data_IF_929164949171
#
_entry.id   IF_929164949171
#
_cell.length_a   1.000
_cell.length_b   1.000
_cell.length_c   1.000
_cell.angle_alpha   90.00
_cell.angle_beta   90.00
_cell.angle_gamma   90.00
#
_symmetry.space_group_name_H-M   'P 1'
#
loop_
_entity.id
_entity.type
_entity.pdbx_description
1 polymer ?
#
# COMPACT_ATOMS: atom_id res chain seq x y z
N UNK A 1 5.17 39.17 2.89
CA UNK A 1 5.43 37.65 1.99
C UNK A 1 5.01 36.42 2.22
N UNK A 2 4.24 35.92 1.23
CA UNK A 2 3.84 34.37 1.78
C UNK A 2 4.51 33.65 1.74
N UNK A 3 4.71 32.49 3.21
CA UNK A 3 5.53 31.81 3.26
C UNK A 3 5.81 30.88 2.50
N UNK A 4 6.57 30.19 1.52
CA UNK A 4 7.28 29.68 0.50
C UNK A 4 7.37 27.97 1.76
N UNK A 5 6.39 27.34 1.31
CA UNK A 5 6.20 25.98 1.43
C UNK A 5 7.56 25.10 1.34
N UNK A 6 8.66 24.79 2.12
CA UNK A 6 9.15 23.58 1.67
C UNK A 6 8.58 22.72 1.03
N UNK A 7 8.70 22.38 -0.36
CA UNK A 7 8.64 21.17 -0.75
C UNK A 7 8.78 19.78 -0.32
N UNK A 8 8.53 19.11 0.83
CA UNK A 8 8.50 18.18 1.98
C UNK A 8 7.27 17.75 2.65
N UNK A 9 6.92 17.17 2.84
CA UNK A 9 6.00 16.75 3.53
C UNK A 9 6.76 16.95 5.14
N UNK A 10 6.49 17.68 6.04
CA UNK A 10 7.48 17.95 7.13
C UNK A 10 7.81 16.67 7.32
N UNK A 11 9.55 16.98 8.00
CA UNK A 11 10.14 15.44 8.67
C UNK A 11 10.80 14.09 7.72
N UNK A 12 9.97 14.47 6.29
CA UNK A 12 10.53 13.08 5.42
C UNK A 12 11.19 13.75 4.18
N UNK A 13 12.74 13.78 4.06
CA UNK A 13 13.28 13.89 3.28
C UNK A 13 12.93 13.02 1.70
N UNK A 14 11.80 13.28 1.21
CA UNK A 14 10.97 12.16 0.33
C UNK A 14 9.87 13.13 -0.15
N UNK A 15 9.93 12.55 -1.77
CA UNK A 15 8.46 12.89 -2.41
C UNK A 15 7.43 12.41 -2.11
N UNK A 16 6.13 13.04 -2.35
CA UNK A 16 5.41 12.09 -2.21
C UNK A 16 4.88 10.92 -2.65
N UNK A 17 5.59 10.67 -3.98
CA UNK A 17 5.24 8.95 -4.36
C UNK A 17 5.86 7.94 -3.84
N UNK A 18 7.28 8.55 -3.46
CA UNK A 18 8.27 7.57 -2.42
C UNK A 18 7.62 7.35 -1.34
N UNK A 19 6.96 8.39 -0.71
CA UNK A 19 5.82 7.57 0.86
C UNK A 19 5.09 7.07 0.46
N UNK A 20 3.95 7.26 -1.06
CA UNK A 20 3.29 6.17 -0.96
C UNK A 20 3.54 5.01 -1.76
N UNK A 21 4.56 4.49 -2.14
CA UNK A 21 5.32 3.63 -2.51
C UNK A 21 5.65 2.40 -1.21
N UNK A 22 6.66 3.58 -0.58
CA UNK A 22 7.10 2.95 0.87
C UNK A 22 5.72 2.38 1.85
N UNK A 23 4.95 3.41 1.52
CA UNK A 23 3.57 3.06 2.63
C UNK A 23 2.87 1.41 1.65
N UNK A 24 2.58 1.44 0.53
CA UNK A 24 1.81 0.74 0.19
C UNK A 24 3.26 -0.72 0.31
N UNK A 25 4.31 -0.66 0.23
CA UNK A 25 4.69 -1.58 0.66
C UNK A 25 5.18 -2.28 1.69
N UNK A 26 4.78 -1.33 2.51
CA UNK A 26 4.67 -1.62 4.28
C UNK A 26 3.86 -2.22 4.62
N UNK A 27 2.77 -1.75 3.83
CA UNK A 27 1.01 -2.63 3.96
C UNK A 27 1.17 -4.15 3.58
N UNK A 28 1.88 -3.83 2.11
CA UNK A 28 1.66 -5.52 2.09
C UNK A 28 2.67 -6.66 2.87
N UNK A 29 4.07 -6.44 3.54
CA UNK A 29 4.50 -6.98 4.06
C UNK A 29 4.14 -7.03 5.81
N UNK A 30 3.28 -6.10 5.86
CA UNK A 30 2.90 -6.38 7.30
C UNK A 30 1.19 -7.15 7.03
N UNK A 31 0.32 -6.91 6.35
CA UNK A 31 -0.70 -7.75 6.12
C UNK A 31 -0.15 -9.31 5.70
N UNK A 32 1.06 -9.53 5.23
CA UNK A 32 1.47 -10.78 5.22
C UNK A 32 1.87 -11.62 6.94
N UNK A 33 1.94 -10.89 7.77
CA UNK A 33 2.45 -11.04 9.22
C UNK A 33 3.80 -10.64 9.30
N UNK A 34 4.54 -10.22 8.74
CA UNK A 34 6.00 -9.70 8.42
C UNK A 34 5.75 -8.82 9.76
N UNK A 35 6.79 -8.59 10.60
CA UNK A 35 7.50 -7.58 11.39
C UNK A 35 8.09 -6.31 10.66
N UNK A 36 8.16 -5.21 11.47
CA UNK A 36 8.59 -3.87 10.61
C UNK A 36 10.28 -4.60 10.83
N UNK A 37 11.01 -3.87 9.62
CA UNK A 37 12.42 -4.52 9.45
C UNK A 37 13.37 -2.98 10.17
N UNK A 38 13.93 -3.19 10.83
CA UNK A 38 15.14 -2.59 11.73
C UNK A 38 16.43 -2.09 10.89
N UNK A 39 16.57 -2.74 9.61
CA UNK A 39 17.66 -2.83 8.63
C UNK A 39 16.93 -1.38 7.49
N UNK A 40 15.57 -1.62 7.76
CA UNK A 40 15.24 -0.09 7.01
C UNK A 40 15.62 1.19 7.03
N UNK A 41 15.78 2.12 6.97
CA UNK A 41 15.78 3.04 6.76
C UNK A 41 14.88 4.65 6.38
N UNK A 42 15.06 5.46 6.67
CA UNK A 42 13.98 6.77 6.43
C UNK A 42 12.95 6.60 6.26
N UNK A 43 11.73 6.92 5.26
CA UNK A 43 10.73 6.62 5.06
C UNK A 43 10.00 5.33 4.25
N UNK A 44 10.87 4.26 4.24
CA UNK A 44 10.66 2.77 4.33
C UNK A 44 10.38 2.01 6.02
N UNK A 45 11.43 2.75 6.77
CA UNK A 45 11.11 2.10 7.85
C UNK A 45 9.89 2.69 8.47
N UNK A 46 9.85 3.86 8.36
CA UNK A 46 8.62 4.65 9.23
C UNK A 46 7.30 4.45 9.05
N UNK A 47 7.69 3.62 7.27
CA UNK A 47 6.10 3.14 6.60
C UNK A 47 5.56 2.08 7.42
N UNK A 48 6.52 1.31 7.34
CA UNK A 48 6.41 -0.10 8.42
C UNK A 48 6.24 0.33 9.91
N UNK A 49 7.05 1.29 10.72
CA UNK A 49 6.27 1.40 12.04
C UNK A 49 4.85 2.00 12.08
N UNK A 50 4.42 2.90 11.63
CA UNK A 50 2.84 3.27 10.90
C UNK A 50 2.22 2.35 10.92
N UNK A 51 1.92 1.68 9.58
CA UNK A 51 1.77 0.34 9.87
C UNK A 51 1.60 -0.31 10.30
N UNK A 52 2.54 -0.80 11.16
CA UNK A 52 2.81 -2.55 12.02
C UNK A 52 1.92 -1.61 13.65
N UNK A 53 2.10 -0.20 13.76
CA UNK A 53 1.77 -0.24 15.23
C UNK A 53 1.02 1.35 15.37
N UNK A 54 0.45 1.55 14.11
CA UNK A 54 -1.53 2.28 14.18
C UNK A 54 -2.28 2.23 15.40
N UNK A 55 -1.84 3.03 16.42
CA UNK A 55 -2.56 2.39 17.26
C UNK A 55 -4.27 3.29 17.32
N UNK A 56 -4.75 3.78 16.89
CA UNK A 56 -5.97 4.20 16.80
C UNK A 56 -7.23 3.44 15.99
N UNK A 57 -7.84 2.38 16.66
CA UNK A 57 -8.68 1.41 15.85
C UNK A 57 -10.33 2.11 15.67
N UNK A 58 -9.36 2.82 14.78
CA UNK A 58 -9.95 3.39 13.26
C UNK A 58 -10.26 2.02 12.14
N UNK A 59 -9.17 1.23 12.36
CA UNK A 59 -8.71 0.08 11.69
C UNK A 59 -8.18 0.76 10.36
N UNK A 60 -7.72 -0.49 9.41
CA UNK A 60 -6.90 -0.03 8.36
C UNK A 60 -8.22 0.45 7.23
N UNK A 61 -8.19 2.03 6.89
CA UNK A 61 -9.18 1.90 6.44
C UNK A 61 -9.08 1.55 4.89
N UNK A 62 -8.13 1.55 4.44
CA UNK A 62 -7.53 0.90 2.94
C UNK A 62 -7.49 -0.09 2.88
N UNK A 63 -8.32 -1.51 3.81
CA UNK A 63 -8.14 -2.65 4.04
C UNK A 63 -9.20 -3.19 3.47
N UNK A 64 -9.91 -3.49 2.49
CA UNK A 64 -10.85 -4.03 2.11
C UNK A 64 -11.04 -5.55 2.72
N UNK A 65 -12.34 -5.67 3.03
CA UNK A 65 -13.46 -6.81 3.78
C UNK A 65 -12.86 -7.91 3.22
N UNK A 66 -12.68 -9.10 3.56
CA UNK A 66 -12.69 -10.57 3.06
C UNK A 66 -13.57 -10.61 2.20
N UNK A 67 -14.63 -10.16 2.65
CA UNK A 67 -15.68 -10.91 1.13
C UNK A 67 -15.71 -10.15 0.18
N UNK A 68 -15.23 -8.60 0.08
CA UNK A 68 -14.59 -8.05 -0.88
C UNK A 68 -13.61 -7.92 -1.96
N UNK A 69 -12.18 -8.12 -1.06
CA UNK A 69 -11.49 -9.13 -1.77
C UNK A 69 -11.88 -10.36 -2.70
N UNK A 70 -12.37 -11.36 -2.10
CA UNK A 70 -13.04 -12.66 -2.85
C UNK A 70 -13.53 -12.24 -4.05
N UNK A 71 -14.74 -10.98 -3.92
CA UNK A 71 -15.42 -11.02 -5.10
C UNK A 71 -14.48 -10.06 -6.05
N UNK A 72 -13.43 -8.55 -5.53
CA UNK A 72 -12.27 -8.64 -6.38
C UNK A 72 -11.62 -9.66 -7.26
N UNK A 73 -11.47 -11.28 -6.73
CA UNK A 73 -10.79 -12.07 -7.20
C UNK A 73 -11.24 -12.40 -8.37
N UNK A 74 -12.53 -12.98 -8.37
CA UNK A 74 -13.50 -13.27 -8.93
C UNK A 74 -14.08 -12.68 -9.97
N UNK A 75 -13.84 -11.69 -9.96
CA UNK A 75 -14.09 -10.70 -11.32
C UNK A 75 -12.44 -10.83 -12.22
N UNK A 76 -11.36 -10.73 -11.32
CA UNK A 76 -10.30 -10.60 -11.98
C UNK A 76 -9.76 -11.66 -12.99
N UNK A 77 -10.38 -12.82 -11.94
CA UNK A 77 -9.92 -14.46 -12.74
C UNK A 77 -11.22 -14.58 -13.99
N UNK A 78 -12.27 -14.34 -13.38
CA UNK A 78 -13.54 -13.81 -15.19
C UNK A 78 -12.75 -13.26 -16.24
N UNK A 79 -11.93 -12.18 -15.60
CA UNK A 79 -11.45 -11.12 -16.86
C UNK A 79 -10.60 -11.98 -17.64
N UNK A 80 -9.67 -12.77 -16.92
CA UNK A 80 -8.32 -13.35 -17.46
C UNK A 80 -8.70 -14.57 -17.85
N UNK A 81 -10.35 -15.24 -18.11
CA UNK A 81 -10.70 -16.61 -18.66
C UNK A 81 -11.18 -15.77 -19.98
N UNK A 82 -11.96 -14.38 -19.85
CA UNK A 82 -12.20 -14.31 -21.12
C UNK A 82 -11.58 -13.31 -21.99
N UNK A 83 -10.46 -13.19 -21.69
CA UNK A 83 -9.14 -12.66 -22.41
C UNK A 83 -8.29 -13.81 -23.20
N UNK A 84 -8.19 -15.06 -22.15
CA UNK A 84 -7.05 -15.99 -23.04
C UNK A 84 -8.07 -16.89 -23.32
N UNK A 85 -9.77 -17.11 -23.60
CA UNK A 85 -10.62 -17.72 -24.61
C UNK A 85 -10.37 -16.62 -25.74
N UNK A 86 -10.90 -15.54 -25.50
CA UNK A 86 -10.93 -14.79 -26.60
C UNK A 86 -9.47 -14.58 -27.36
N UNK A 87 -8.52 -14.92 -26.89
CA UNK A 87 -6.93 -15.03 -27.60
C UNK A 87 -6.80 -16.32 -28.15
N UNK A 88 -7.29 -17.62 -27.83
CA UNK A 88 -7.26 -18.88 -28.38
C UNK A 88 -8.04 -19.06 -29.91
N UNK A 89 -8.95 -18.12 -29.93
CA UNK A 89 -9.94 -18.16 -31.23
C UNK A 89 -9.53 -17.17 -32.24
N UNK A 90 -8.52 -16.52 -31.83
CA UNK A 90 -7.57 -16.38 -33.93
C UNK A 90 -6.45 -16.65 -34.14
#
# INVERSE_FOLDING_TARGET
MPFKRKPGLGHYNAPRADWYEAYRAARVAIGRGEKPDHRLDGVRWKAQLIVAYDRDGQGDQLSDPAPTRLALRRLNDEVISLVLEGGLRR
#
